data_IF_494382468597
#
_entry.id   IF_494382468597
#
_cell.length_a   1.000
_cell.length_b   1.000
_cell.length_c   1.000
_cell.angle_alpha   90.00
_cell.angle_beta   90.00
_cell.angle_gamma   90.00
#
_symmetry.space_group_name_H-M   'P 1'
#
loop_
_entity.id
_entity.type
_entity.pdbx_description
1 polymer ?
#
# COMPACT_ATOMS: atom_id res chain seq x y z
N UNK A 1 -0.54 20.44 -3.62
CA UNK A 1 0.36 20.43 -1.83
C UNK A 1 0.78 19.06 -2.67
N UNK A 2 2.13 19.24 -2.07
CA UNK A 2 2.83 17.34 -2.35
C UNK A 2 1.98 16.39 -1.11
N UNK A 3 1.55 15.07 -1.53
CA UNK A 3 1.07 14.24 -1.02
C UNK A 3 1.32 12.97 -2.00
N UNK A 4 1.08 12.20 -0.76
CA UNK A 4 1.56 10.29 -1.52
C UNK A 4 -0.13 10.18 -1.67
N UNK A 5 -0.33 10.21 -2.77
CA UNK A 5 -1.54 9.46 -3.21
C UNK A 5 -1.51 8.20 -4.23
N UNK A 6 -2.10 6.91 -4.09
CA UNK A 6 -1.97 5.70 -4.42
C UNK A 6 -3.36 5.93 -4.83
N UNK A 7 -3.96 4.77 -5.95
CA UNK A 7 -5.09 4.57 -6.32
C UNK A 7 -5.45 3.20 -7.01
N UNK A 8 -6.08 2.37 -6.52
CA UNK A 8 -6.28 0.79 -7.61
C UNK A 8 -4.97 0.07 -7.44
N UNK A 9 -3.87 0.08 -6.54
CA UNK A 9 -2.68 -0.96 -6.38
C UNK A 9 -3.26 -2.11 -6.14
N UNK A 10 -3.16 -3.34 -7.14
CA UNK A 10 -2.81 -4.02 -6.99
C UNK A 10 -1.34 -4.77 -7.00
N UNK A 11 -1.15 -5.99 -6.84
CA UNK A 11 0.34 -6.76 -6.84
C UNK A 11 -0.05 -8.32 -6.34
N UNK A 12 0.96 -8.87 -7.23
CA UNK A 12 0.76 -10.36 -7.46
C UNK A 12 2.23 -10.98 -6.46
N UNK A 13 1.89 -11.97 -5.95
CA UNK A 13 2.96 -13.24 -5.84
C UNK A 13 2.75 -14.67 -6.48
N UNK A 14 3.32 -15.12 -7.39
CA UNK A 14 2.81 -16.09 -8.61
C UNK A 14 1.43 -15.48 -8.75
N UNK A 15 0.99 -16.54 -9.00
CA UNK A 15 -0.59 -16.62 -9.16
C UNK A 15 -1.88 -16.37 -8.19
N UNK A 16 -0.94 -15.56 -6.96
CA UNK A 16 -1.87 -14.85 -5.68
C UNK A 16 -1.72 -13.81 -5.47
N UNK A 17 -3.11 -12.90 -6.24
CA UNK A 17 -3.34 -11.93 -5.52
C UNK A 17 -2.87 -11.50 -3.55
N UNK A 18 -2.03 -10.63 -3.81
CA UNK A 18 -1.67 -9.73 -2.22
C UNK A 18 -2.23 -8.86 -1.92
N UNK A 19 -2.29 -7.46 -2.87
CA UNK A 19 -2.93 -6.44 -3.17
C UNK A 19 -3.93 -6.40 -3.91
N UNK A 20 -5.40 -5.96 -3.67
CA UNK A 20 -6.19 -5.72 -4.54
C UNK A 20 -7.36 -4.84 -4.53
N UNK A 21 -7.12 -3.29 -5.33
CA UNK A 21 -7.48 -2.03 -6.00
C UNK A 21 -7.04 -1.49 -4.34
N UNK A 22 -6.21 -1.61 -3.90
CA UNK A 22 -6.00 -0.59 -2.70
C UNK A 22 -5.66 0.54 -3.04
N UNK A 23 -6.14 1.39 -2.15
CA UNK A 23 -6.21 3.10 -2.24
C UNK A 23 -5.42 3.46 -0.69
N UNK A 24 -4.45 4.27 -1.08
CA UNK A 24 -4.13 5.35 0.01
C UNK A 24 -3.67 6.77 -0.60
N UNK A 25 -4.37 7.84 0.54
CA UNK A 25 -3.68 8.85 1.00
C UNK A 25 -2.99 9.53 2.12
N UNK A 26 -2.23 9.91 1.75
CA UNK A 26 -1.22 10.04 2.86
C UNK A 26 -0.85 12.01 2.74
N UNK A 27 -1.21 13.13 3.37
CA UNK A 27 -0.56 14.61 3.28
C UNK A 27 0.70 14.33 3.83
N UNK A 28 1.58 15.63 3.09
CA UNK A 28 2.60 15.94 4.44
C UNK A 28 2.64 16.41 5.61
N UNK A 29 3.13 15.96 6.73
CA UNK A 29 2.58 16.05 7.89
C UNK A 29 1.80 15.15 8.37
N UNK A 30 1.06 14.20 8.14
CA UNK A 30 0.14 13.28 8.65
C UNK A 30 0.42 12.06 8.89
N UNK A 31 0.10 11.26 10.00
CA UNK A 31 0.61 9.94 10.08
C UNK A 31 -0.20 9.01 9.84
N UNK A 32 -0.05 8.15 9.07
CA UNK A 32 -1.27 6.71 8.78
C UNK A 32 -0.85 5.68 9.35
N UNK A 33 -1.20 5.10 9.81
CA UNK A 33 -1.19 3.74 10.30
C UNK A 33 -1.87 2.92 8.97
N UNK A 34 -1.22 1.63 8.96
CA UNK A 34 -1.89 0.26 8.24
C UNK A 34 -2.21 -0.71 9.06
N UNK A 35 -3.58 -1.12 8.92
CA UNK A 35 -4.29 -2.11 10.25
C UNK A 35 -4.93 -3.13 9.27
N UNK A 36 -4.64 -4.27 9.79
CA UNK A 36 -5.17 -5.44 9.42
C UNK A 36 -4.19 -6.48 9.54
N UNK A 37 -5.10 -8.17 9.33
CA UNK A 37 -4.90 -9.57 9.86
C UNK A 37 -3.77 -9.65 9.20
N UNK A 38 -2.50 -10.63 10.32
CA UNK A 38 -1.16 -10.86 9.53
C UNK A 38 -1.42 -11.76 8.59
N UNK A 39 -0.85 -11.64 7.01
CA UNK A 39 -0.72 -11.83 5.65
C UNK A 39 -2.02 -11.20 4.82
N UNK A 40 -2.14 -10.13 5.37
CA UNK A 40 -2.83 -9.50 4.31
C UNK A 40 -2.69 -8.03 3.29
N UNK A 41 -1.33 -8.76 3.31
CA UNK A 41 -0.12 -7.11 2.65
C UNK A 41 0.24 -6.20 3.17
N UNK A 42 0.27 -5.72 4.11
CA UNK A 42 0.50 -4.56 4.89
C UNK A 42 2.17 -4.33 4.33
N UNK A 43 3.36 -5.05 4.78
CA UNK A 43 4.59 -5.20 4.55
C UNK A 43 4.96 -5.07 3.21
N UNK A 44 3.94 -6.16 2.33
CA UNK A 44 4.09 -6.25 0.41
C UNK A 44 3.71 -4.58 -0.02
N UNK A 45 2.33 -3.90 0.69
CA UNK A 45 2.38 -2.85 0.58
C UNK A 45 3.62 -1.81 0.67
N UNK A 46 3.64 -1.48 1.98
CA UNK A 46 4.99 -0.59 2.48
C UNK A 46 6.28 -0.78 1.94
N UNK A 47 6.85 -2.05 2.13
CA UNK A 47 8.41 -2.44 1.42
C UNK A 47 8.22 -2.49 -0.38
N UNK A 48 7.17 -2.99 -0.69
CA UNK A 48 7.89 -3.37 -1.95
C UNK A 48 6.95 -2.54 -3.17
N UNK A 49 5.87 -1.98 -2.89
CA UNK A 49 5.36 -1.05 -3.76
C UNK A 49 5.57 0.26 -3.33
N UNK A 50 5.45 0.86 -2.07
CA UNK A 50 6.28 2.21 -1.78
C UNK A 50 7.54 2.67 -1.88
N UNK A 51 8.17 1.60 -1.54
CA UNK A 51 9.44 1.88 -1.47
C UNK A 51 10.65 1.77 -2.53
N UNK A 52 9.70 1.32 -4.04
CA UNK A 52 9.95 1.52 -5.24
C UNK A 52 9.94 2.79 -5.89
N UNK A 53 8.58 3.63 -5.38
CA UNK A 53 8.35 4.92 -6.27
C UNK A 53 8.74 6.25 -5.46
#
# INVERSE_FOLDING_TARGET
MPELYVDSVNHWFGDREILSSVYLNCKIGEVVGLLGRNGCGKSTLLKNYLRKH
#
